data_IF_209826675109
#
_entry.id   IF_209826675109
#
_cell.length_a   1.000
_cell.length_b   1.000
_cell.length_c   1.000
_cell.angle_alpha   90.00
_cell.angle_beta   90.00
_cell.angle_gamma   90.00
#
_symmetry.space_group_name_H-M   'P 1'
#
loop_
_entity.id
_entity.type
_entity.pdbx_description
1 polymer ?
#
# COMPACT_ATOMS: atom_id res chain seq x y z
N UNK A 1 -14.06 12.09 -23.41
CA UNK A 1 -13.59 13.09 -22.60
C UNK A 1 -12.95 12.28 -21.55
N UNK A 2 -13.41 11.20 -20.61
CA UNK A 2 -13.05 10.68 -19.64
C UNK A 2 -11.67 9.03 -20.22
N UNK A 3 -11.79 8.72 -20.92
CA UNK A 3 -10.94 7.75 -21.44
C UNK A 3 -10.10 8.61 -22.32
N UNK A 4 -9.80 9.59 -22.62
CA UNK A 4 -8.69 10.31 -23.04
C UNK A 4 -7.54 10.99 -22.33
N UNK A 5 -8.49 11.22 -20.99
CA UNK A 5 -7.40 11.90 -19.46
C UNK A 5 -7.20 10.66 -19.05
N UNK A 6 -7.66 9.08 -18.78
CA UNK A 6 -7.16 7.85 -18.28
C UNK A 6 -5.89 7.33 -19.37
N UNK A 7 -5.72 7.96 -20.41
CA UNK A 7 -4.83 7.55 -21.46
C UNK A 7 -3.85 8.63 -21.15
N UNK A 8 -4.17 9.68 -21.28
CA UNK A 8 -2.96 10.65 -20.81
C UNK A 8 -1.89 10.64 -19.48
N UNK A 9 -3.03 10.28 -18.14
CA UNK A 9 -2.56 10.11 -17.32
C UNK A 9 -1.71 8.35 -16.82
N UNK A 10 -1.70 7.93 -18.07
CA UNK A 10 -1.01 6.65 -17.92
C UNK A 10 -0.01 6.46 -18.66
N UNK A 11 -0.02 7.50 -19.59
CA UNK A 11 1.12 7.64 -20.41
C UNK A 11 2.12 8.46 -19.69
N UNK A 12 1.95 9.35 -18.92
CA UNK A 12 2.76 10.31 -18.35
C UNK A 12 3.09 9.77 -16.83
N UNK A 13 2.27 9.18 -15.86
CA UNK A 13 2.24 9.26 -14.54
C UNK A 13 2.08 7.68 -14.40
N UNK A 14 2.35 6.64 -14.91
CA UNK A 14 2.13 5.64 -15.03
C UNK A 14 1.93 4.93 -13.29
N UNK A 15 2.98 5.27 -12.81
CA UNK A 15 2.79 4.79 -11.04
C UNK A 15 2.06 5.45 -10.50
N UNK A 16 1.56 6.49 -10.29
CA UNK A 16 0.67 7.17 -9.93
C UNK A 16 -0.77 7.20 -10.45
N UNK A 17 -1.04 6.63 -11.63
CA UNK A 17 -2.09 6.00 -12.20
C UNK A 17 -2.55 4.79 -11.56
N UNK A 18 -1.54 3.75 -11.66
CA UNK A 18 -1.92 2.13 -11.64
C UNK A 18 -2.32 1.88 -10.38
N UNK A 19 -1.24 2.85 -9.44
CA UNK A 19 -1.61 3.12 -7.39
C UNK A 19 -2.87 3.54 -7.28
N UNK A 20 -3.46 4.37 -7.95
CA UNK A 20 -4.76 5.15 -7.42
C UNK A 20 -5.63 4.22 -8.13
N UNK A 21 -5.84 3.36 -9.19
CA UNK A 21 -6.92 2.35 -9.75
C UNK A 21 -6.60 1.30 -8.90
N UNK A 22 -5.47 0.19 -8.28
CA UNK A 22 -5.49 -0.37 -7.41
C UNK A 22 -6.09 0.41 -5.96
N UNK A 23 -5.92 1.45 -5.55
CA UNK A 23 -6.68 1.99 -4.51
C UNK A 23 -8.07 1.91 -4.09
N UNK A 24 -8.16 2.08 -5.60
CA UNK A 24 -9.91 2.20 -5.97
C UNK A 24 -10.45 0.85 -5.81
N UNK A 25 -9.62 -0.38 -6.00
CA UNK A 25 -10.40 -1.80 -6.04
C UNK A 25 -9.95 -2.24 -6.93
N UNK A 26 -9.80 -0.90 -8.18
CA UNK A 26 -9.76 -1.74 -9.50
C UNK A 26 -10.83 -1.69 -10.26
N UNK A 27 -11.27 -2.80 -11.11
CA UNK A 27 -12.68 -2.50 -11.62
C UNK A 27 -13.10 -4.04 -11.76
N UNK A 28 -12.94 -4.20 -13.33
CA UNK A 28 -12.96 -5.45 -13.57
C UNK A 28 -11.84 -6.50 -13.83
N UNK A 29 -10.90 -5.81 -13.26
CA UNK A 29 -9.51 -6.95 -13.65
C UNK A 29 -9.03 -7.18 -11.93
N UNK A 30 -8.49 -8.21 -11.57
CA UNK A 30 -7.62 -8.38 -10.49
C UNK A 30 -6.81 -7.36 -10.00
N UNK A 31 -6.37 -6.89 -8.55
CA UNK A 31 -4.80 -6.22 -8.72
C UNK A 31 -3.81 -6.86 -8.91
N UNK A 32 -4.00 -8.18 -9.15
CA UNK A 32 -2.48 -8.37 -9.60
C UNK A 32 -2.55 -8.29 -11.25
N UNK A 33 -3.60 -8.22 -12.21
CA UNK A 33 -3.29 -8.02 -13.22
C UNK A 33 -2.37 -6.22 -13.33
N UNK A 34 -3.28 -5.58 -12.45
CA UNK A 34 -2.56 -3.92 -12.24
C UNK A 34 -1.05 -4.29 -12.17
N UNK A 35 -1.11 -5.19 -11.08
CA UNK A 35 0.40 -5.14 -10.84
C UNK A 35 1.97 -5.80 -11.86
N UNK A 36 0.94 -6.88 -12.58
CA UNK A 36 1.42 -7.49 -13.67
C UNK A 36 1.88 -6.03 -14.69
N UNK A 37 0.55 -5.03 -14.86
CA UNK A 37 0.89 -4.04 -15.81
C UNK A 37 2.01 -3.28 -15.52
N UNK A 38 2.10 -2.64 -14.33
CA UNK A 38 3.18 -1.71 -13.72
C UNK A 38 4.55 -2.41 -14.04
N UNK A 39 4.54 -3.87 -13.74
CA UNK A 39 6.25 -4.40 -14.00
C UNK A 39 6.51 -4.38 -16.00
N UNK A 40 5.59 -4.44 -16.97
CA UNK A 40 5.48 -4.04 -18.01
C UNK A 40 6.20 -2.36 -17.97
N UNK A 41 5.70 -1.27 -17.44
CA UNK A 41 5.99 -0.11 -17.63
C UNK A 41 7.39 0.11 -16.86
N UNK A 42 8.17 -0.65 -16.51
CA UNK A 42 9.38 -0.82 -15.44
C UNK A 42 8.97 -0.53 -14.12
N UNK A 43 8.12 -0.39 -13.26
CA UNK A 43 7.45 0.23 -12.24
C UNK A 43 8.09 -1.25 -11.22
N UNK A 44 8.88 -0.38 -10.44
CA UNK A 44 9.35 -1.40 -8.93
C UNK A 44 8.30 -1.62 -8.31
N UNK A 45 7.84 -2.44 -7.45
CA UNK A 45 6.63 -2.41 -6.50
C UNK A 45 7.46 -3.40 -5.44
N UNK A 46 7.13 -1.79 -4.48
CA UNK A 46 7.67 -2.30 -3.41
C UNK A 46 6.56 -2.86 -1.98
N UNK A 47 6.93 -3.93 -1.59
CA UNK A 47 6.48 -4.66 -0.39
C UNK A 47 5.60 -3.23 0.62
N UNK A 48 4.55 -3.76 1.51
CA UNK A 48 4.20 -3.24 2.41
C UNK A 48 5.22 -2.64 3.24
N UNK A 49 4.98 -1.77 3.93
CA UNK A 49 6.40 -1.12 4.86
C UNK A 49 5.72 -0.63 5.95
N UNK A 50 5.65 -0.55 7.87
CA UNK A 50 5.17 -0.60 8.36
C UNK A 50 5.73 1.30 8.38
N UNK A 51 6.44 1.52 8.30
CA UNK A 51 7.04 3.33 8.37
C UNK A 51 6.85 4.00 7.04
N UNK A 52 6.29 3.46 5.95
CA UNK A 52 6.24 3.77 4.50
C UNK A 52 5.35 4.16 3.97
N UNK A 53 4.26 2.36 4.40
CA UNK A 53 3.73 2.10 3.69
C UNK A 53 1.85 2.85 4.31
N UNK A 54 1.08 3.57 3.26
CA UNK A 54 -0.30 4.67 3.63
C UNK A 54 -1.45 3.54 3.81
N UNK A 55 -2.46 3.99 4.13
CA UNK A 55 -3.80 3.04 3.64
C UNK A 55 -3.70 2.52 2.30
N UNK A 56 -3.76 3.72 1.15
CA UNK A 56 -3.84 3.47 0.01
C UNK A 56 -2.22 3.29 -0.70
N UNK A 57 -2.34 2.36 -1.43
CA UNK A 57 -1.28 2.10 -2.67
C UNK A 57 -0.66 3.69 -2.96
N UNK A 58 0.42 3.87 -3.02
CA UNK A 58 1.01 5.06 -3.37
C UNK A 58 1.98 4.89 -4.56
N UNK A 59 1.91 5.58 -5.95
CA UNK A 59 3.29 5.23 -6.63
C UNK A 59 3.37 6.77 -6.58
N UNK A 60 4.87 6.49 -7.04
CA UNK A 60 5.65 7.55 -7.36
C UNK A 60 6.92 7.30 -8.15
N UNK A 61 7.23 8.81 -9.25
CA UNK A 61 8.31 8.47 -10.57
C UNK A 61 7.94 6.42 -11.23
N UNK A 62 9.24 5.59 -11.02
CA UNK A 62 9.07 4.73 -10.93
C UNK A 62 8.92 3.00 -10.03
N UNK A 63 8.38 3.36 -8.77
CA UNK A 63 8.44 2.91 -7.74
C UNK A 63 6.34 3.23 -7.49
N UNK A 64 6.46 1.90 -6.79
CA UNK A 64 4.67 1.99 -6.20
C UNK A 64 4.76 1.03 -5.13
N UNK A 65 4.34 1.61 -3.85
CA UNK A 65 4.16 0.83 -2.56
C UNK A 65 3.11 0.34 -2.26
N UNK A 66 3.46 -1.25 -2.05
CA UNK A 66 1.70 -1.46 -2.05
C UNK A 66 0.91 -0.76 -0.11
N UNK A 67 0.18 -0.09 -0.51
CA UNK A 67 -0.84 0.01 0.86
C UNK A 67 -1.05 -0.70 1.84
N UNK A 68 -1.60 -0.62 3.32
CA UNK A 68 -1.94 -1.41 3.97
C UNK A 68 -2.79 -2.13 3.82
N UNK A 69 -3.99 -1.79 3.15
CA UNK A 69 -5.56 -1.77 2.99
C UNK A 69 -5.13 -3.31 2.42
N UNK A 70 -4.22 -3.94 1.95
CA UNK A 70 -3.98 -5.39 0.59
C UNK A 70 -3.73 -5.98 1.46
N UNK A 71 -3.12 -5.40 3.15
CA UNK A 71 -3.08 -6.92 3.91
C UNK A 71 -4.38 -7.78 3.73
N UNK A 72 -4.13 -8.90 3.40
CA UNK A 72 -5.14 -9.80 4.19
C UNK A 72 -5.81 -9.75 5.79
N UNK A 73 -6.69 -9.87 6.12
CA UNK A 73 -7.18 -10.45 7.43
C UNK A 73 -6.91 -8.74 8.20
N UNK A 74 -6.16 -7.81 7.65
CA UNK A 74 -5.77 -6.76 8.32
C UNK A 74 -6.83 -6.41 8.92
N UNK A 75 -7.61 -5.88 9.99
CA UNK A 75 -8.68 -4.91 10.33
C UNK A 75 -7.98 -3.35 9.96
N UNK A 76 -9.24 -2.43 10.08
CA UNK A 76 -9.41 -0.81 9.45
C UNK A 76 -8.66 -0.51 10.32
N UNK A 77 -9.47 -0.85 11.93
CA UNK A 77 -9.01 -0.49 12.94
C UNK A 77 -7.87 -0.26 13.42
N UNK A 78 -7.00 -1.26 12.69
CA UNK A 78 -5.32 -1.95 13.21
C UNK A 78 -4.80 -0.44 12.20
N UNK A 79 -5.09 -0.64 11.02
CA UNK A 79 -4.12 0.11 10.25
C UNK A 79 -4.87 1.95 11.19
N UNK A 80 -5.80 1.84 11.23
CA UNK A 80 -5.96 3.53 11.69
C UNK A 80 -4.82 3.77 13.26
N UNK A 81 -4.88 2.75 13.69
CA UNK A 81 -3.93 3.04 14.86
C UNK A 81 -2.69 3.24 14.64
N UNK A 82 -2.52 2.34 13.76
CA UNK A 82 -0.91 2.26 12.90
C UNK A 82 -0.26 3.76 13.16
N UNK A 83 -1.12 4.21 11.57
CA UNK A 83 -1.31 5.33 11.06
C UNK A 83 -1.08 6.67 11.77
N UNK A 84 -1.93 6.55 13.32
CA UNK A 84 -1.94 7.43 13.85
C UNK A 84 -0.68 7.83 15.07
N UNK A 85 -0.46 6.39 15.25
CA UNK A 85 0.91 6.51 16.50
C UNK A 85 2.09 6.86 15.63
N UNK A 86 2.19 6.24 14.01
CA UNK A 86 3.39 6.82 13.46
C UNK A 86 3.25 8.61 13.01
N UNK A 87 1.97 9.38 14.03
CA UNK A 87 2.32 10.57 13.39
C UNK A 87 3.44 11.36 14.59
N UNK A 88 3.42 10.34 15.83
CA UNK A 88 4.41 10.66 16.84
C UNK A 88 6.02 10.37 16.48
N UNK A 89 5.71 9.26 15.69
CA UNK A 89 7.59 9.42 15.14
C UNK A 89 7.29 7.96 14.31
N UNK A 90 8.20 8.03 12.94
CA UNK A 90 8.60 5.69 12.98
C UNK A 90 9.12 4.94 14.09
N UNK A 91 8.70 3.87 14.29
CA UNK A 91 8.86 2.67 14.56
C UNK A 91 10.27 2.31 13.94
N UNK A 92 11.19 2.38 15.52
CA UNK A 92 12.90 1.33 15.10
C UNK A 92 12.27 -0.17 14.79
N UNK A 93 11.57 -0.58 15.69
CA UNK A 93 12.21 -2.01 15.37
C UNK A 93 10.42 -2.45 16.14
N UNK A 94 10.89 -3.81 15.67
CA UNK A 94 9.18 -4.57 16.25
C UNK A 94 8.69 -4.23 17.38
N UNK A 95 9.54 -4.58 18.57
CA UNK A 95 9.80 -4.34 19.82
C UNK A 95 9.18 -3.04 20.26
N UNK A 96 9.05 -1.85 19.57
CA UNK A 96 8.64 -0.56 19.70
C UNK A 96 7.54 -0.37 19.15
N UNK A 97 7.14 -1.13 17.70
CA UNK A 97 5.72 -1.12 16.96
C UNK A 97 4.67 -2.05 18.52
N UNK A 98 5.31 -2.92 18.65
CA UNK A 98 4.43 -4.00 19.58
C UNK A 98 4.06 -3.28 21.06
N UNK A 99 4.60 -2.19 21.14
CA UNK A 99 4.42 -1.43 22.97
C UNK A 99 3.91 -0.02 22.13
N UNK A 100 3.61 0.57 21.21
CA UNK A 100 3.35 1.64 21.07
C UNK A 100 1.70 1.24 20.23
N UNK A 101 2.04 0.36 19.67
CA UNK A 101 0.08 -0.41 19.06
C UNK A 101 -0.39 -1.31 19.60
N UNK A 102 -1.41 -0.79 20.27
CA UNK A 102 -2.25 -2.05 20.82
C UNK A 102 -2.97 -2.97 19.92
N UNK A 103 -2.46 -4.12 19.33
CA UNK A 103 -2.84 -4.74 18.31
C UNK A 103 -3.39 -5.95 18.84
N UNK A 104 -4.66 -6.80 18.18
CA UNK A 104 -5.18 -8.00 18.49
C UNK A 104 -3.89 -9.03 17.72
N UNK A 105 -3.08 -10.35 18.49
CA UNK A 105 -2.21 -11.48 17.84
C UNK A 105 -2.73 -11.40 16.45
N UNK A 106 -3.96 -11.43 15.97
CA UNK A 106 -4.37 -11.19 14.34
C UNK A 106 -3.71 -10.67 13.71
N UNK A 107 -4.22 -9.37 13.83
CA UNK A 107 -3.42 -8.33 12.82
C UNK A 107 -1.82 -8.14 13.51
N UNK A 108 -0.87 -8.59 14.47
CA UNK A 108 0.57 -8.61 14.31
C UNK A 108 1.11 -9.65 13.56
N UNK A 109 0.40 -11.15 13.52
CA UNK A 109 0.45 -11.81 12.61
C UNK A 109 0.20 -11.62 10.77
N UNK A 110 -1.05 -10.97 10.84
CA UNK A 110 -1.13 -10.40 9.29
C UNK A 110 -0.10 -9.74 8.94
N UNK A 111 0.44 -8.42 9.54
CA UNK A 111 1.58 -7.54 9.34
C UNK A 111 2.80 -8.46 9.13
N UNK A 112 2.93 -9.09 10.03
CA UNK A 112 4.27 -9.71 9.88
C UNK A 112 4.82 -11.01 8.68
N UNK A 113 3.23 -11.84 8.35
CA UNK A 113 3.38 -12.50 7.74
C UNK A 113 3.63 -11.83 6.09
N UNK A 114 2.69 -10.18 6.11
CA UNK A 114 2.98 -9.50 4.73
C UNK A 114 4.34 -9.18 4.40
N UNK A 115 5.35 -9.32 5.36
CA UNK A 115 6.41 -9.00 5.66
C UNK A 115 6.68 -7.44 5.59
N UNK A 116 6.01 -6.93 6.58
CA UNK A 116 5.95 -4.98 6.71
C UNK A 116 6.88 -5.15 7.54
N UNK A 117 7.91 -5.18 8.28
CA UNK A 117 8.83 -5.31 8.96
C UNK A 117 10.49 -5.60 8.80
#
# INVERSE_FOLDING_TARGET
MLSFTCAYLKAHFPAEFLAAVISNQGGYYSSYAYMSEARRFGINILHPDINASGYHWYGKNTEIRVGLMSIKRLRQKAIDLILDERKAGKFDCLDDFLFRVDLDLADAMALTNAGCF
#
